data_IF_807037170682
#
_entry.id   IF_807037170682
#
_cell.length_a   1.000
_cell.length_b   1.000
_cell.length_c   1.000
_cell.angle_alpha   90.00
_cell.angle_beta   90.00
_cell.angle_gamma   90.00
#
_symmetry.space_group_name_H-M   'P 1'
#
loop_
_entity.id
_entity.type
_entity.pdbx_description
1 polymer ?
#
# COMPACT_ATOMS: atom_id res chain seq x y z
N UNK A 1 11.63 -74.67 0.93
CA UNK A 1 12.61 -74.45 1.88
C UNK A 1 13.40 -73.05 1.14
N UNK A 2 12.48 -71.72 0.63
CA UNK A 2 12.75 -70.71 1.94
C UNK A 2 14.04 -70.29 1.10
N UNK A 3 13.87 -68.73 1.10
CA UNK A 3 13.53 -67.88 1.23
C UNK A 3 13.88 -66.14 0.04
N UNK A 4 13.16 -65.28 -0.10
CA UNK A 4 13.01 -64.12 -0.59
C UNK A 4 13.53 -63.34 0.33
N UNK A 5 14.56 -62.87 -0.08
CA UNK A 5 15.56 -61.31 0.22
C UNK A 5 15.66 -60.17 -0.44
N UNK A 6 14.88 -59.16 -0.31
CA UNK A 6 14.59 -57.74 -0.22
C UNK A 6 15.85 -57.21 0.20
N UNK A 7 16.56 -56.07 -0.77
CA UNK A 7 17.11 -55.46 -0.18
C UNK A 7 16.79 -54.03 -0.70
N UNK A 8 16.81 -52.54 0.23
CA UNK A 8 16.10 -51.80 0.06
C UNK A 8 18.02 -51.12 0.21
N UNK A 9 18.12 -49.75 -1.04
CA UNK A 9 18.53 -48.66 -0.32
C UNK A 9 19.82 -48.03 -1.09
N UNK A 10 19.57 -46.92 -1.13
CA UNK A 10 20.39 -45.54 -2.24
C UNK A 10 20.34 -44.74 -3.19
N UNK A 11 19.52 -44.19 -3.05
CA UNK A 11 19.40 -43.07 -4.21
C UNK A 11 20.15 -42.00 -3.03
N UNK A 12 20.94 -41.64 -3.98
CA UNK A 12 21.90 -40.86 -3.69
C UNK A 12 21.63 -38.97 -4.30
N UNK A 13 20.53 -38.78 -3.22
CA UNK A 13 20.41 -37.18 -4.27
C UNK A 13 21.50 -36.74 -3.85
N UNK A 14 22.63 -36.05 -5.42
CA UNK A 14 23.36 -34.96 -5.72
C UNK A 14 22.59 -34.13 -5.34
N UNK A 15 22.75 -32.74 -4.96
CA UNK A 15 22.33 -31.57 -5.22
C UNK A 15 22.50 -30.93 -6.52
N UNK A 16 21.67 -30.22 -6.95
CA UNK A 16 21.65 -29.88 -8.31
C UNK A 16 21.85 -28.29 -7.90
N UNK A 17 22.97 -27.92 -8.20
CA UNK A 17 22.76 -26.36 -8.25
C UNK A 17 22.16 -26.28 -9.95
N UNK A 18 21.25 -25.38 -9.28
CA UNK A 18 20.53 -24.83 -10.30
C UNK A 18 21.14 -23.50 -11.43
N UNK A 19 22.17 -23.76 -12.13
CA UNK A 19 22.59 -23.05 -13.22
C UNK A 19 21.30 -22.41 -14.05
N UNK A 20 20.53 -21.63 -13.43
CA UNK A 20 19.49 -20.77 -14.46
C UNK A 20 20.19 -19.84 -15.24
N UNK A 21 19.61 -19.83 -16.69
CA UNK A 21 20.30 -19.45 -17.85
C UNK A 21 20.51 -17.89 -17.42
N UNK A 22 22.17 -17.42 -18.22
CA UNK A 22 21.89 -15.88 -17.54
C UNK A 22 20.63 -15.00 -18.47
N UNK A 23 19.95 -15.83 -19.26
CA UNK A 23 18.70 -14.87 -19.99
C UNK A 23 17.34 -14.82 -18.91
N UNK A 24 17.32 -15.51 -18.34
CA UNK A 24 16.44 -16.15 -17.22
C UNK A 24 16.58 -14.90 -15.94
N UNK A 25 17.57 -15.12 -16.02
CA UNK A 25 18.47 -13.96 -14.58
C UNK A 25 18.23 -12.71 -15.27
N UNK A 26 18.47 -12.54 -16.16
CA UNK A 26 18.30 -11.08 -16.56
C UNK A 26 16.56 -10.24 -17.04
N UNK A 27 15.88 -11.49 -16.91
CA UNK A 27 14.52 -11.17 -16.78
C UNK A 27 13.72 -10.74 -15.21
N UNK A 28 14.68 -11.27 -14.16
CA UNK A 28 14.29 -11.44 -12.92
C UNK A 28 14.66 -9.94 -12.22
N UNK A 29 15.86 -9.43 -12.81
CA UNK A 29 16.22 -8.61 -12.27
C UNK A 29 15.95 -7.02 -13.03
N UNK A 30 14.94 -6.82 -14.04
CA UNK A 30 14.49 -6.27 -14.68
C UNK A 30 13.67 -5.12 -14.09
N UNK A 31 13.90 -4.82 -12.64
CA UNK A 31 13.17 -4.00 -11.79
C UNK A 31 13.95 -2.08 -12.01
N UNK A 32 15.22 -2.06 -12.74
CA UNK A 32 15.77 -0.73 -12.94
C UNK A 32 15.21 -0.15 -13.95
N UNK A 33 14.37 -1.49 -14.76
CA UNK A 33 13.97 -0.25 -16.11
C UNK A 33 12.54 0.43 -15.90
N UNK A 34 12.07 -0.01 -14.60
CA UNK A 34 10.78 1.06 -13.63
C UNK A 34 11.21 1.94 -13.01
N UNK A 35 12.19 2.00 -12.36
CA UNK A 35 12.65 3.15 -11.92
C UNK A 35 12.89 4.59 -12.38
N UNK A 36 12.34 5.43 -11.75
CA UNK A 36 12.31 6.95 -12.36
C UNK A 36 13.81 7.32 -12.18
N UNK A 37 14.82 7.08 -12.86
CA UNK A 37 15.75 7.41 -12.94
C UNK A 37 16.44 9.18 -13.12
N UNK A 38 15.45 9.52 -13.31
CA UNK A 38 15.37 11.26 -13.27
C UNK A 38 15.51 11.74 -12.24
N UNK A 39 14.15 11.49 -11.17
CA UNK A 39 14.12 11.49 -9.59
C UNK A 39 14.57 10.71 -8.88
N UNK A 40 15.09 10.11 -9.15
CA UNK A 40 16.41 9.13 -8.30
C UNK A 40 17.08 10.12 -7.54
N UNK A 41 17.56 10.08 -6.23
CA UNK A 41 18.08 10.93 -4.88
C UNK A 41 19.45 9.89 -4.34
N UNK A 42 20.53 10.17 -4.42
CA UNK A 42 21.74 9.44 -3.83
C UNK A 42 22.40 10.79 -2.76
N UNK A 43 21.89 10.24 -1.34
CA UNK A 43 22.42 11.13 0.05
C UNK A 43 23.77 10.41 -0.15
N UNK A 44 25.18 11.94 0.13
CA UNK A 44 26.37 11.81 0.59
C UNK A 44 27.29 10.76 -0.70
N UNK A 45 26.76 10.83 -1.51
CA UNK A 45 27.75 10.64 -2.99
C UNK A 45 29.02 11.49 -3.06
N UNK A 46 30.03 11.26 -3.43
CA UNK A 46 31.60 11.97 -4.00
C UNK A 46 30.89 12.99 -4.85
N UNK A 47 30.30 12.58 -5.99
CA UNK A 47 30.01 13.31 -7.00
C UNK A 47 28.62 12.89 -7.67
N UNK A 48 27.70 14.13 -7.76
CA UNK A 48 26.19 13.94 -7.98
C UNK A 48 25.90 13.86 -8.91
N UNK A 49 25.20 12.43 -9.01
CA UNK A 49 24.65 11.80 -10.21
C UNK A 49 25.06 10.28 -10.67
N UNK A 50 26.22 9.98 -10.14
CA UNK A 50 26.89 8.73 -9.47
C UNK A 50 26.30 7.74 -9.08
N UNK A 51 25.26 7.73 -8.11
CA UNK A 51 24.41 6.85 -7.56
C UNK A 51 23.26 6.36 -8.10
N UNK A 52 22.80 6.96 -9.33
CA UNK A 52 22.51 6.48 -10.72
C UNK A 52 23.13 5.41 -11.43
N UNK A 53 24.38 5.04 -11.30
CA UNK A 53 25.14 4.43 -12.40
C UNK A 53 24.76 3.31 -11.78
N UNK A 54 24.79 2.97 -10.92
CA UNK A 54 24.64 1.14 -10.47
C UNK A 54 23.29 0.82 -10.23
N UNK A 55 22.49 1.65 -10.85
CA UNK A 55 21.12 1.12 -11.08
C UNK A 55 21.58 0.81 -12.76
N UNK A 56 21.63 -0.57 -13.20
CA UNK A 56 21.96 -1.18 -14.84
C UNK A 56 21.37 -2.54 -14.95
N UNK A 57 21.57 -3.02 -16.30
CA UNK A 57 21.19 -4.51 -16.41
C UNK A 57 22.45 -5.47 -15.77
N UNK A 58 21.29 -6.72 -16.24
CA UNK A 58 22.33 -8.20 -15.27
C UNK A 58 23.45 -8.07 -15.85
N UNK A 59 23.93 -7.96 -17.05
CA UNK A 59 24.79 -8.61 -18.12
C UNK A 59 26.02 -6.88 -17.89
N UNK A 60 25.31 -6.01 -17.53
CA UNK A 60 26.68 -5.41 -16.91
C UNK A 60 26.94 -5.18 -15.53
N UNK A 61 26.30 -6.35 -14.50
CA UNK A 61 26.58 -6.26 -13.03
C UNK A 61 28.14 -6.33 -12.58
N UNK A 62 28.89 -6.75 -13.47
CA UNK A 62 30.51 -6.74 -13.56
C UNK A 62 31.07 -5.25 -13.96
N UNK A 63 30.74 -4.87 -14.73
CA UNK A 63 31.58 -3.69 -15.27
C UNK A 63 31.40 -2.72 -14.31
N UNK A 64 32.80 -1.93 -14.40
CA UNK A 64 33.44 -1.56 -12.67
C UNK A 64 34.01 0.00 -13.53
N UNK A 65 33.61 0.60 -14.71
CA UNK A 65 33.55 1.82 -15.10
C UNK A 65 32.66 2.73 -14.41
N UNK A 66 31.27 2.35 -13.93
CA UNK A 66 30.01 2.86 -13.36
C UNK A 66 30.44 2.53 -11.78
N UNK A 67 30.08 3.45 -11.00
CA UNK A 67 30.19 3.13 -9.54
C UNK A 67 29.44 4.51 -8.80
N UNK A 68 29.58 4.53 -7.46
CA UNK A 68 29.49 5.60 -6.59
C UNK A 68 29.84 5.38 -5.36
N UNK A 69 30.65 6.38 -4.69
CA UNK A 69 31.38 5.84 -3.68
C UNK A 69 31.60 7.41 -3.04
N UNK A 70 31.52 7.16 -1.79
CA UNK A 70 30.60 8.00 -0.48
C UNK A 70 31.74 8.99 0.21
N UNK A 71 31.35 10.35 -0.03
CA UNK A 71 32.19 11.45 -0.01
C UNK A 71 32.74 11.68 1.91
N UNK A 72 31.49 12.03 2.88
CA UNK A 72 31.95 12.21 3.89
C UNK A 72 32.45 11.29 5.34
N UNK A 73 31.71 10.38 4.97
CA UNK A 73 31.56 8.90 5.67
C UNK A 73 31.24 7.12 4.94
N UNK A 74 30.99 6.70 5.76
CA UNK A 74 30.76 5.21 4.98
C UNK A 74 29.41 5.09 4.26
N UNK A 75 28.20 6.19 4.75
CA UNK A 75 26.88 5.99 4.75
C UNK A 75 26.70 6.31 2.89
N UNK A 76 25.85 5.63 2.79
CA UNK A 76 24.87 5.86 1.39
C UNK A 76 23.61 5.53 1.73
N UNK A 77 22.68 6.64 1.07
CA UNK A 77 21.34 6.53 0.97
C UNK A 77 20.82 7.12 -0.16
N UNK A 78 20.28 5.61 -0.82
CA UNK A 78 19.51 6.01 -2.50
C UNK A 78 17.82 6.29 -1.77
N UNK A 79 17.79 6.93 -2.52
CA UNK A 79 15.83 7.27 -2.33
C UNK A 79 15.45 6.98 -4.38
N UNK A 80 14.65 5.74 -4.06
CA UNK A 80 14.47 5.48 -5.53
C UNK A 80 12.76 5.40 -5.79
N UNK A 81 12.61 6.12 -6.48
CA UNK A 81 10.92 6.36 -6.89
C UNK A 81 10.76 5.66 -7.99
N UNK A 82 9.55 4.28 -8.12
CA UNK A 82 9.48 3.64 -9.31
C UNK A 82 7.97 4.30 -10.38
N UNK A 83 7.94 4.05 -11.03
CA UNK A 83 7.07 4.39 -12.33
C UNK A 83 5.89 3.49 -12.01
N UNK A 84 5.42 2.56 -10.97
CA UNK A 84 4.46 2.00 -10.87
C UNK A 84 4.66 1.14 -9.22
N UNK A 85 3.74 0.55 -9.27
CA UNK A 85 3.93 -0.51 -7.73
C UNK A 85 4.17 -1.62 -7.88
N UNK A 86 5.87 -1.57 -6.57
CA UNK A 86 6.42 -3.11 -7.02
C UNK A 86 6.35 -3.72 -5.87
N UNK A 87 6.23 -5.20 -6.32
CA UNK A 87 6.65 -6.44 -5.38
C UNK A 87 8.13 -6.35 -5.57
N UNK A 88 9.16 -5.86 -4.41
CA UNK A 88 10.39 -6.60 -4.52
C UNK A 88 10.03 -8.08 -3.69
N UNK A 89 11.11 -8.92 -4.28
CA UNK A 89 11.45 -10.38 -3.86
C UNK A 89 12.59 -10.29 -3.41
N UNK A 90 13.64 -9.87 -4.40
CA UNK A 90 15.12 -9.12 -3.64
C UNK A 90 16.14 -8.56 -4.27
N UNK A 91 17.49 -7.87 -3.33
CA UNK A 91 18.09 -7.47 -3.76
C UNK A 91 19.57 -8.02 -4.06
N UNK A 92 20.27 -7.36 -4.77
CA UNK A 92 21.79 -7.80 -5.05
C UNK A 92 22.60 -6.02 -5.01
N UNK A 93 23.87 -6.64 -3.86
CA UNK A 93 24.90 -5.00 -3.73
C UNK A 93 25.79 -6.04 -4.33
N UNK A 94 26.77 -5.12 -4.97
CA UNK A 94 28.08 -5.38 -5.67
C UNK A 94 29.00 -4.12 -5.08
N UNK A 95 30.12 -4.58 -4.21
CA UNK A 95 30.73 -3.13 -3.98
C UNK A 95 32.20 -3.67 -4.39
N UNK A 96 33.50 -3.15 -3.63
CA UNK A 96 34.99 -3.49 -3.86
C UNK A 96 35.40 -4.28 -3.61
N UNK A 97 36.30 -5.25 -4.28
CA UNK A 97 36.77 -6.20 -3.49
C UNK A 97 37.91 -5.79 -2.22
N UNK A 98 37.41 -5.30 -1.70
CA UNK A 98 38.17 -4.66 -0.14
C UNK A 98 36.97 -4.44 0.85
N UNK A 99 38.00 -3.67 1.82
CA UNK A 99 36.86 -3.26 3.16
C UNK A 99 35.61 -2.49 2.75
N UNK A 100 36.07 -1.35 1.84
CA UNK A 100 34.97 -0.73 1.29
C UNK A 100 33.25 -0.75 0.98
N UNK A 101 33.57 -2.50 0.70
CA UNK A 101 32.20 -3.07 0.36
C UNK A 101 31.48 -2.52 1.20
N UNK A 102 30.57 -2.74 1.32
CA UNK A 102 29.16 -2.68 2.08
C UNK A 102 28.36 -3.84 2.89
N UNK A 103 28.79 -3.46 4.01
CA UNK A 103 28.58 -4.45 5.20
C UNK A 103 27.12 -4.91 5.66
N UNK A 104 26.15 -3.54 5.74
CA UNK A 104 24.82 -3.55 6.67
C UNK A 104 23.99 -3.14 5.61
N UNK A 105 22.82 -3.42 4.87
CA UNK A 105 22.34 -2.47 4.41
C UNK A 105 20.66 -2.79 5.33
N UNK A 106 20.16 -1.41 5.05
CA UNK A 106 18.66 -1.15 5.85
C UNK A 106 17.68 -0.45 4.81
N UNK A 107 16.43 -1.23 4.76
CA UNK A 107 15.48 -0.91 3.41
C UNK A 107 14.20 0.13 4.14
N UNK A 108 14.14 0.89 3.42
CA UNK A 108 12.46 1.49 3.97
C UNK A 108 11.51 1.71 2.88
N UNK A 109 10.64 1.74 3.24
CA UNK A 109 9.35 1.53 2.28
C UNK A 109 8.40 2.58 1.94
N UNK A 110 7.52 3.33 0.75
CA UNK A 110 6.92 4.63 0.74
C UNK A 110 7.24 6.12 1.06
N UNK A 111 8.61 5.69 1.75
CA UNK A 111 9.31 7.16 2.43
C UNK A 111 9.84 8.34 1.41
N UNK A 112 9.18 9.01 0.51
CA UNK A 112 9.97 9.66 -0.30
C UNK A 112 10.99 10.97 0.15
N UNK A 113 12.06 10.99 -0.47
CA UNK A 113 12.80 11.99 0.11
C UNK A 113 13.29 11.86 1.66
N UNK A 114 13.78 10.51 2.13
CA UNK A 114 14.48 9.88 2.96
C UNK A 114 15.55 10.88 3.53
N UNK A 115 15.52 11.28 4.22
CA UNK A 115 16.88 11.77 4.68
C UNK A 115 17.51 10.84 6.06
N UNK A 116 19.31 11.10 6.16
CA UNK A 116 20.32 10.35 7.08
C UNK A 116 19.62 10.40 8.63
N UNK A 117 18.44 11.74 8.99
CA UNK A 117 17.86 11.76 10.49
C UNK A 117 16.61 10.45 10.63
N UNK A 118 15.88 10.19 8.87
CA UNK A 118 15.02 9.58 9.23
C UNK A 118 15.53 8.06 9.66
N UNK A 119 16.55 7.52 9.11
CA UNK A 119 16.99 6.52 9.52
C UNK A 119 17.52 5.79 10.93
N UNK A 120 16.68 6.61 11.97
CA UNK A 120 16.61 6.37 12.97
C UNK A 120 15.22 5.48 13.02
N UNK A 121 14.65 5.61 12.41
CA UNK A 121 13.51 4.99 12.09
C UNK A 121 13.50 2.95 12.18
N UNK A 122 12.88 2.06 12.72
CA UNK A 122 13.01 1.40 12.10
C UNK A 122 12.68 0.34 11.04
N UNK A 123 14.12 -0.11 10.05
CA UNK A 123 14.05 -0.86 8.68
C UNK A 123 12.49 -1.91 8.52
N UNK A 124 12.27 -1.67 7.34
CA UNK A 124 10.98 -2.87 6.92
C UNK A 124 11.99 -4.30 7.01
N UNK A 125 13.42 -3.81 6.75
CA UNK A 125 14.25 -5.04 6.69
C UNK A 125 15.90 -4.62 6.41
N UNK A 126 16.61 -5.26 7.17
CA UNK A 126 18.12 -5.18 7.47
C UNK A 126 18.55 -6.31 6.79
N UNK A 127 19.39 -6.14 6.43
CA UNK A 127 20.37 -7.51 6.21
C UNK A 127 21.94 -6.85 6.39
N UNK A 128 22.94 -7.97 6.79
CA UNK A 128 24.03 -8.29 7.02
C UNK A 128 24.71 -8.61 5.87
N UNK A 129 25.75 -8.23 5.35
CA UNK A 129 25.98 -8.30 3.63
C UNK A 129 27.14 -9.35 3.86
N UNK A 130 27.86 -9.56 2.75
CA UNK A 130 28.60 -10.73 2.49
C UNK A 130 29.99 -9.76 1.56
N UNK A 131 30.86 -9.39 1.10
CA UNK A 131 31.45 -9.51 0.08
C UNK A 131 31.42 -9.74 -0.99
N UNK A 132 30.95 -9.38 -2.00
CA UNK A 132 30.76 -9.88 -3.29
C UNK A 132 30.80 -8.95 -4.39
N UNK A 133 31.49 -9.05 -4.59
CA UNK A 133 32.52 -8.26 -5.99
C UNK A 133 31.46 -8.39 -7.33
N UNK A 134 31.36 -9.86 -7.35
CA UNK A 134 30.92 -10.52 -8.84
C UNK A 134 29.05 -10.38 -8.57
N UNK A 135 28.05 -9.88 -7.12
CA UNK A 135 27.41 -9.70 -7.98
C UNK A 135 26.20 -11.07 -7.86
N UNK A 136 26.64 -12.19 -6.92
CA UNK A 136 26.32 -13.62 -6.95
C UNK A 136 25.53 -13.87 -6.51
N UNK A 137 25.56 -13.08 -5.09
CA UNK A 137 24.29 -13.43 -3.92
C UNK A 137 23.05 -12.28 -3.56
N UNK A 138 22.29 -13.01 -3.57
CA UNK A 138 21.18 -12.08 -3.43
C UNK A 138 20.56 -12.48 -2.04
N UNK A 139 20.10 -11.33 -1.40
CA UNK A 139 19.22 -11.19 -0.59
C UNK A 139 17.75 -10.93 -0.33
N UNK A 140 17.03 -11.65 -0.20
CA UNK A 140 15.73 -12.30 -0.27
C UNK A 140 14.85 -11.51 0.59
N UNK A 141 14.10 -10.14 -0.02
CA UNK A 141 13.55 -9.85 0.93
C UNK A 141 11.92 -10.06 1.42
N UNK A 142 10.95 -10.20 2.40
CA UNK A 142 9.80 -10.60 3.01
C UNK A 142 8.72 -9.90 1.82
N UNK A 143 8.06 -10.57 0.94
CA UNK A 143 7.36 -9.87 0.12
C UNK A 143 6.15 -9.59 1.04
N UNK A 144 5.39 -10.19 1.82
CA UNK A 144 4.38 -9.59 3.04
C UNK A 144 4.81 -7.92 2.75
N UNK A 145 6.14 -7.75 3.47
CA UNK A 145 6.54 -6.27 3.85
C UNK A 145 6.19 -5.08 3.00
N UNK A 146 7.68 -6.10 1.52
CA UNK A 146 7.65 -5.24 0.14
C UNK A 146 6.80 -5.53 -0.57
N UNK A 147 5.36 -5.89 -0.65
CA UNK A 147 4.56 -5.73 -1.60
C UNK A 147 4.21 -4.05 -1.57
N UNK A 148 3.51 -3.53 -2.74
CA UNK A 148 2.91 -2.28 -2.78
C UNK A 148 4.37 -0.82 -2.89
N UNK A 149 5.13 -1.33 -3.23
CA UNK A 149 6.28 -0.55 -3.05
C UNK A 149 6.08 0.39 -4.21
N UNK A 150 6.13 1.74 -4.27
CA UNK A 150 6.05 2.71 -4.98
C UNK A 150 7.62 4.12 -4.85
N UNK A 151 8.35 3.56 -3.72
CA UNK A 151 9.31 4.70 -3.51
C UNK A 151 10.17 3.43 -2.37
N UNK A 152 11.27 2.87 -2.85
CA UNK A 152 12.14 2.54 -2.39
C UNK A 152 13.26 3.27 -1.72
N UNK A 153 13.63 3.18 0.13
CA UNK A 153 15.15 4.07 0.14
C UNK A 153 16.04 2.75 0.78
N UNK A 154 16.74 2.63 0.29
CA UNK A 154 18.54 1.93 0.64
C UNK A 154 19.34 2.90 1.45
N UNK A 155 19.42 1.81 2.64
CA UNK A 155 20.37 3.44 3.71
C UNK A 155 21.47 1.77 3.70
N UNK A 156 22.62 2.19 3.35
CA UNK A 156 23.85 1.17 3.57
C UNK A 156 24.91 2.20 4.71
N UNK A 157 24.51 1.61 5.72
CA UNK A 157 24.98 2.31 6.78
C UNK A 157 26.30 2.01 7.71
N UNK A 158 27.60 0.88 6.82
CA UNK A 158 28.62 0.50 7.13
C UNK A 158 28.88 -0.57 6.05
N UNK A 159 30.67 -0.34 6.02
CA UNK A 159 30.93 -1.25 5.34
C UNK A 159 32.19 -2.04 5.95
N UNK A 160 33.06 -2.42 5.79
CA UNK A 160 33.94 -3.85 6.04
C UNK A 160 35.09 -3.02 7.34
N UNK A 161 35.42 -1.37 7.20
CA UNK A 161 36.33 -1.44 8.12
C UNK A 161 36.90 0.20 7.05
N UNK A 162 36.33 0.40 5.80
CA UNK A 162 36.83 1.65 5.46
C UNK A 162 35.98 3.10 5.96
N UNK A 163 36.68 4.17 5.62
CA UNK A 163 36.28 5.35 5.58
C UNK A 163 34.71 5.61 4.55
N UNK A 164 35.20 5.48 3.22
CA UNK A 164 34.22 5.21 2.38
C UNK A 164 33.71 3.98 1.94
N UNK A 165 32.65 4.19 1.48
CA UNK A 165 32.12 2.93 0.66
C UNK A 165 31.74 2.72 -0.88
N UNK A 166 32.05 1.74 -1.63
CA UNK A 166 32.30 1.87 -3.07
C UNK A 166 30.90 0.76 -3.38
N UNK A 167 30.05 1.11 -4.59
CA UNK A 167 29.26 0.29 -4.98
C UNK A 167 29.09 0.53 -6.32
N UNK A 168 29.35 -0.95 -6.98
CA UNK A 168 28.89 -0.67 -8.93
C UNK A 168 28.11 -1.36 -9.26
N UNK A 169 26.92 -1.92 -8.19
CA UNK A 169 26.05 -2.47 -9.24
C UNK A 169 24.83 -2.71 -7.58
N UNK A 170 23.70 -2.35 -8.24
CA UNK A 170 22.27 -2.60 -7.14
C UNK A 170 21.69 -3.16 -8.05
N UNK A 171 21.18 -4.14 -8.17
CA UNK A 171 19.50 -5.39 -8.78
C UNK A 171 18.78 -5.31 -7.82
N UNK A 172 17.62 -5.32 -8.14
CA UNK A 172 16.44 -5.54 -7.71
C UNK A 172 15.43 -6.31 -8.23
N UNK A 173 14.93 -7.71 -7.43
CA UNK A 173 14.30 -8.66 -8.83
C UNK A 173 12.78 -8.44 -7.41
N UNK A 174 11.69 -8.80 -9.17
CA UNK A 174 10.61 -8.50 -8.18
C UNK A 174 9.62 -9.06 -9.54
N UNK A 175 8.20 -8.32 -8.93
CA UNK A 175 6.88 -8.41 -9.97
C UNK A 175 6.77 -6.64 -9.73
N UNK A 176 6.44 -6.11 -11.17
CA UNK A 176 6.17 -4.39 -11.55
C UNK A 176 4.49 -4.98 -11.99
N UNK A 177 4.11 -4.04 -11.13
CA UNK A 177 2.42 -3.37 -11.56
C UNK A 177 2.47 -2.35 -11.78
N UNK A 178 1.98 -1.81 -13.15
CA UNK A 178 1.59 -0.43 -13.75
C UNK A 178 0.64 0.23 -12.73
N UNK A 179 1.64 1.73 -12.71
CA UNK A 179 0.91 2.37 -11.88
C UNK A 179 -0.18 2.73 -12.70
N UNK A 180 -1.42 2.39 -12.92
CA UNK A 180 -3.03 3.00 -12.64
C UNK A 180 -2.65 3.77 -11.16
N UNK A 181 -2.47 4.97 -11.68
CA UNK A 181 -2.76 5.99 -10.21
C UNK A 181 -3.74 5.89 -9.95
N UNK A 182 -3.83 5.10 -9.13
CA UNK A 182 -5.97 4.74 -8.76
C UNK A 182 -6.13 5.63 -7.94
N UNK A 183 -7.39 6.26 -9.15
CA UNK A 183 -8.22 7.11 -8.87
C UNK A 183 -9.36 6.73 -7.72
N UNK A 184 -9.16 5.29 -7.31
CA UNK A 184 -9.71 4.49 -6.04
C UNK A 184 -8.95 4.39 -5.73
N UNK A 185 -8.94 4.77 -4.45
CA UNK A 185 -7.94 3.95 -3.13
C UNK A 185 -8.83 2.89 -2.34
N UNK A 186 -8.35 1.44 -2.84
CA UNK A 186 -9.10 0.49 -2.02
C UNK A 186 -8.42 -0.01 -0.92
N UNK A 187 -9.19 0.77 0.34
CA UNK A 187 -9.24 0.41 1.92
C UNK A 187 -9.74 -0.92 1.74
N UNK A 188 -9.54 -1.93 2.27
CA UNK A 188 -10.08 -3.55 2.95
C UNK A 188 -10.32 -3.21 4.52
N UNK A 189 -11.69 -3.36 5.10
CA UNK A 189 -11.67 -3.33 6.28
C UNK A 189 -12.25 -4.39 6.96
N UNK A 190 -12.19 -5.08 8.39
CA UNK A 190 -13.02 -6.32 9.00
C UNK A 190 -14.01 -5.49 9.99
N UNK A 191 -14.42 -4.89 10.70
CA UNK A 191 -15.75 -4.75 11.48
C UNK A 191 -16.56 -6.36 11.03
N UNK A 192 -17.69 -6.52 12.04
CA UNK A 192 -18.90 -7.61 11.89
C UNK A 192 -19.49 -5.99 12.10
N UNK A 193 -21.10 -6.50 11.50
CA UNK A 193 -22.38 -5.91 11.89
C UNK A 193 -22.84 -6.74 12.80
N UNK A 194 -22.52 -5.80 14.31
CA UNK A 194 -23.71 -5.75 15.39
C UNK A 194 -25.18 -5.97 15.31
N UNK A 195 -25.98 -6.80 15.52
CA UNK A 195 -27.10 -6.85 15.56
C UNK A 195 -27.68 -5.84 17.16
N UNK A 196 -27.09 -5.72 18.29
CA UNK A 196 -27.69 -5.23 18.92
C UNK A 196 -27.33 -3.16 18.47
N UNK A 197 -27.14 -3.05 17.47
CA UNK A 197 -27.14 -1.85 17.18
C UNK A 197 -28.80 -2.01 16.61
N UNK A 198 -29.27 -2.96 16.46
CA UNK A 198 -30.81 -3.00 15.25
C UNK A 198 -31.81 -3.32 16.44
N UNK A 199 -31.98 -3.19 17.43
CA UNK A 199 -33.33 -3.60 18.64
C UNK A 199 -34.15 -2.50 18.40
N UNK A 200 -35.15 -2.97 17.87
CA UNK A 200 -37.00 -2.97 18.34
C UNK A 200 -36.56 -3.68 20.16
N UNK A 201 -37.55 -2.34 20.84
CA UNK A 201 -37.60 -2.27 22.05
C UNK A 201 -37.89 -3.16 22.85
N UNK A 202 -37.05 -3.33 23.87
CA UNK A 202 -36.73 -3.00 25.56
C UNK A 202 -35.61 -4.00 25.92
N UNK A 203 -35.75 -3.73 27.15
CA UNK A 203 -34.73 -4.15 28.26
C UNK A 203 -33.24 -4.16 28.27
N UNK A 204 -32.88 -3.14 28.86
CA UNK A 204 -31.31 -3.02 29.60
C UNK A 204 -29.76 -3.11 29.53
N UNK A 205 -29.47 -1.95 30.07
CA UNK A 205 -27.46 -1.58 29.83
C UNK A 205 -27.14 -2.37 29.76
N UNK A 206 -25.99 -2.41 28.92
CA UNK A 206 -24.50 -2.46 28.43
C UNK A 206 -23.74 -1.88 28.32
N UNK A 207 -23.02 -1.21 28.85
CA UNK A 207 -21.96 -0.10 28.00
C UNK A 207 -20.56 -1.40 27.26
N UNK A 208 -20.01 -0.44 26.54
CA UNK A 208 -18.84 -1.20 25.58
C UNK A 208 -18.71 0.09 23.90
N UNK A 209 -17.11 -0.57 23.46
CA UNK A 209 -16.71 0.60 23.54
C UNK A 209 -16.42 1.41 22.27
N UNK A 210 -15.88 2.39 21.30
CA UNK A 210 -15.79 3.47 20.49
C UNK A 210 -15.42 2.73 19.31
N UNK A 211 -16.31 2.87 18.23
CA UNK A 211 -16.12 2.83 16.83
C UNK A 211 -14.83 3.59 16.18
N UNK A 212 -14.41 4.61 17.27
CA UNK A 212 -13.14 5.70 17.00
C UNK A 212 -12.08 4.64 17.18
N UNK A 213 -12.06 3.48 17.78
CA UNK A 213 -11.05 2.88 17.41
C UNK A 213 -10.89 1.46 16.60
N UNK A 214 -11.59 1.64 15.92
CA UNK A 214 -12.10 0.42 14.42
C UNK A 214 -11.88 0.67 13.48
N UNK A 215 -10.85 2.14 13.22
CA UNK A 215 -10.12 2.74 11.92
C UNK A 215 -8.64 2.01 12.40
N UNK A 216 -8.20 1.32 11.59
CA UNK A 216 -6.93 0.29 11.52
C UNK A 216 -6.44 -0.04 10.50
N UNK A 217 -6.16 0.95 9.54
CA UNK A 217 -5.08 -0.10 8.51
C UNK A 217 -4.00 -0.95 8.82
N UNK A 218 -4.34 -2.27 8.56
CA UNK A 218 -3.55 -3.37 8.41
C UNK A 218 -1.93 -2.94 8.14
N UNK A 219 -0.90 -2.13 8.95
CA UNK A 219 0.47 -1.55 8.40
C UNK A 219 0.68 -0.45 9.25
N UNK A 220 1.25 -0.58 10.70
CA UNK A 220 2.00 0.19 11.29
C UNK A 220 1.53 1.87 11.28
N UNK A 221 0.80 2.07 12.77
CA UNK A 221 0.60 3.16 12.57
C UNK A 221 -1.03 3.55 12.40
N UNK A 222 -1.97 4.22 13.31
CA UNK A 222 -3.51 4.76 13.64
C UNK A 222 -3.69 5.44 12.62
N UNK A 223 -3.45 5.12 11.16
CA UNK A 223 -4.03 5.94 9.95
C UNK A 223 -5.45 5.91 10.33
N UNK A 224 -6.40 7.12 10.71
CA UNK A 224 -7.61 7.39 10.75
C UNK A 224 -8.18 7.06 9.08
N UNK A 225 -9.11 7.72 8.33
CA UNK A 225 -9.64 8.33 7.04
C UNK A 225 -9.20 9.42 7.24
N UNK A 226 -9.52 10.44 8.01
CA UNK A 226 -8.61 11.80 8.63
C UNK A 226 -7.29 11.80 7.89
N UNK A 227 -6.29 10.91 8.54
CA UNK A 227 -4.59 11.12 7.80
C UNK A 227 -4.92 10.52 6.38
N UNK A 228 -5.70 9.82 5.84
CA UNK A 228 -5.34 9.38 4.34
C UNK A 228 -5.89 10.62 3.87
N UNK A 229 -7.11 11.34 4.21
CA UNK A 229 -6.86 12.15 2.98
C UNK A 229 -6.19 13.62 3.23
N UNK A 230 -5.65 13.84 4.37
CA UNK A 230 -4.39 14.97 4.40
C UNK A 230 -3.05 13.98 3.78
N UNK A 231 -2.84 13.30 3.89
CA UNK A 231 -2.00 12.56 2.93
C UNK A 231 -2.05 12.74 1.31
N UNK A 232 -3.70 12.62 1.07
CA UNK A 232 -3.56 12.99 -0.27
C UNK A 232 -3.68 14.29 -0.38
N UNK A 233 -4.08 15.54 0.27
CA UNK A 233 -3.85 16.59 0.86
C UNK A 233 -2.42 17.34 0.17
N UNK A 234 -1.59 16.61 1.15
CA UNK A 234 -0.34 16.81 0.95
C UNK A 234 0.45 16.60 -0.16
N UNK A 235 -0.18 15.52 -0.94
CA UNK A 235 0.40 14.99 -2.61
C UNK A 235 -0.15 16.03 -3.15
N UNK A 236 -0.98 16.98 -3.25
CA UNK A 236 -1.60 18.28 -4.16
C UNK A 236 -3.20 17.84 -4.59
N UNK A 237 -3.58 16.79 -3.92
CA UNK A 237 -5.80 16.39 -4.12
C UNK A 237 -5.85 17.08 -3.20
N UNK A 238 -6.34 18.46 -3.06
CA UNK A 238 -7.47 18.78 -1.98
C UNK A 238 -8.65 17.95 -1.66
N UNK A 239 -8.73 17.91 -0.09
CA UNK A 239 -9.63 17.41 -0.14
C UNK A 239 -11.17 17.42 -0.85
N UNK A 240 -11.43 18.48 -1.18
CA UNK A 240 -12.88 18.67 -1.85
C UNK A 240 -13.11 17.99 -3.68
N UNK A 241 -11.78 17.54 -3.75
CA UNK A 241 -11.53 16.66 -4.81
C UNK A 241 -10.93 15.07 -4.49
N UNK A 242 -11.83 14.72 -3.01
CA UNK A 242 -11.69 13.38 -2.76
C UNK A 242 -12.78 12.98 -2.51
N UNK A 243 -13.42 11.63 -3.12
CA UNK A 243 -14.48 11.11 -2.92
C UNK A 243 -14.41 9.68 -2.02
N UNK A 244 -15.11 9.42 -1.28
CA UNK A 244 -14.95 8.34 0.08
C UNK A 244 -15.63 6.75 -0.54
N UNK A 245 -15.78 6.02 -0.95
CA UNK A 245 -16.64 4.93 -1.05
C UNK A 245 -16.02 3.65 -0.36
N UNK A 246 -17.48 2.64 -0.48
CA UNK A 246 -17.21 1.41 0.07
C UNK A 246 -18.11 0.50 -0.19
N UNK A 247 -18.28 -0.55 -0.44
CA UNK A 247 -19.50 -1.64 -0.18
C UNK A 247 -19.02 -2.60 1.50
N UNK A 248 -20.36 -2.60 1.69
CA UNK A 248 -20.84 -2.93 2.48
C UNK A 248 -20.11 -2.60 4.04
N UNK A 249 -19.67 -2.78 5.05
CA UNK A 249 -18.81 -2.41 6.02
C UNK A 249 -17.93 -1.11 5.26
N UNK A 250 -17.30 -1.38 4.62
CA UNK A 250 -16.62 0.10 3.68
C UNK A 250 -17.69 1.29 3.22
N UNK A 251 -18.60 0.84 2.73
CA UNK A 251 -19.79 2.22 2.85
C UNK A 251 -20.04 2.70 3.85
N UNK A 252 -20.50 1.49 5.48
CA UNK A 252 -20.53 1.96 6.18
C UNK A 252 -19.42 3.15 6.96
N UNK A 253 -18.36 2.84 6.95
CA UNK A 253 -16.74 3.57 7.08
C UNK A 253 -16.80 4.60 6.33
N UNK A 254 -17.06 4.23 4.82
CA UNK A 254 -17.28 6.06 4.48
C UNK A 254 -18.07 6.67 4.73
N UNK A 255 -19.30 6.64 4.85
CA UNK A 255 -20.50 7.40 5.54
C UNK A 255 -20.03 8.13 7.11
N UNK A 256 -19.31 7.11 8.22
CA UNK A 256 -19.01 7.25 9.34
C UNK A 256 -17.96 8.32 8.88
N UNK A 257 -17.04 8.13 8.42
CA UNK A 257 -15.65 9.16 7.98
C UNK A 257 -16.21 10.28 7.52
N UNK A 258 -17.21 10.77 6.14
CA UNK A 258 -17.32 11.91 5.88
C UNK A 258 -17.87 12.44 6.27
N UNK A 259 -19.18 11.73 7.52
CA UNK A 259 -19.93 12.89 8.00
C UNK A 259 -19.35 13.09 9.49
N UNK A 260 -18.24 12.84 10.06
CA UNK A 260 -17.30 13.54 11.20
C UNK A 260 -16.21 14.28 10.55
N UNK A 261 -16.01 14.10 9.34
CA UNK A 261 -14.76 14.59 8.60
C UNK A 261 -14.95 16.60 8.53
N UNK A 262 -14.20 16.97 9.20
CA UNK A 262 -13.88 18.92 9.13
C UNK A 262 -13.98 19.20 8.08
N UNK A 263 -12.99 18.59 7.08
CA UNK A 263 -12.68 18.87 5.71
C UNK A 263 -13.70 18.67 4.46
N UNK A 264 -14.11 19.72 3.81
CA UNK A 264 -15.17 19.43 2.30
C UNK A 264 -14.84 18.18 1.61
N UNK A 265 -15.21 17.22 1.70
CA UNK A 265 -15.09 16.50 0.77
C UNK A 265 -16.00 16.32 -0.81
N UNK A 266 -15.70 16.04 -1.64
CA UNK A 266 -16.41 15.62 -2.85
C UNK A 266 -17.83 15.34 -3.07
N UNK A 267 -17.69 14.07 -1.86
CA UNK A 267 -18.92 13.30 -2.30
C UNK A 267 -18.59 11.45 -1.15
N UNK A 268 -19.92 10.88 -1.25
CA UNK A 268 -19.69 9.65 -0.75
C UNK A 268 -20.58 8.93 -1.55
N UNK A 269 -19.74 7.79 -1.85
CA UNK A 269 -20.71 6.34 -2.69
C UNK A 269 -20.46 5.21 -1.78
N UNK A 270 -21.81 4.59 -1.22
CA UNK A 270 -22.11 3.75 -0.35
C UNK A 270 -23.22 2.94 -0.68
N UNK A 271 -22.40 1.78 -1.15
CA UNK A 271 -23.16 0.76 -1.91
C UNK A 271 -22.79 -0.61 -0.56
N UNK A 272 -24.36 -1.20 -0.67
CA UNK A 272 -25.05 -2.63 0.13
C UNK A 272 -24.60 -2.41 1.30
N UNK A 273 -25.06 -1.11 1.94
CA UNK A 273 -24.15 -1.05 3.64
C UNK A 273 -25.33 0.04 4.63
N UNK A 274 -25.33 0.18 6.36
CA UNK A 274 -25.85 1.16 6.67
C UNK A 274 -24.50 2.12 7.19
N UNK A 275 -25.86 3.40 8.13
CA UNK A 275 -24.96 4.20 8.83
C UNK A 275 -24.30 3.64 9.94
N UNK A 276 -23.65 3.66 10.68
CA UNK A 276 -23.32 3.13 12.18
C UNK A 276 -23.21 4.66 13.30
N UNK A 277 -23.52 3.56 14.37
CA UNK A 277 -24.16 4.76 15.63
C UNK A 277 -25.47 5.69 14.93
N UNK A 278 -26.10 5.46 14.61
CA UNK A 278 -27.15 6.57 14.36
C UNK A 278 -27.96 7.01 15.67
N UNK A 279 -27.60 6.43 16.92
CA UNK A 279 -28.09 7.39 18.12
C UNK A 279 -27.15 8.23 18.83
N UNK A 280 -25.85 8.46 18.38
CA UNK A 280 -25.17 9.43 18.78
C UNK A 280 -24.33 10.27 17.49
N UNK A 281 -24.88 9.80 16.33
CA UNK A 281 -24.59 10.39 15.53
C UNK A 281 -25.15 11.86 15.19
N UNK A 282 -26.31 12.56 15.38
CA UNK A 282 -25.95 14.09 15.56
C UNK A 282 -25.68 15.43 15.56
N UNK A 283 -24.95 14.96 17.17
CA UNK A 283 -24.25 15.60 18.02
C UNK A 283 -22.91 15.67 17.39
N UNK A 284 -22.20 14.80 16.46
CA UNK A 284 -20.78 14.30 16.44
C UNK A 284 -21.16 15.04 14.23
N UNK A 285 -22.17 14.41 13.96
CA UNK A 285 -22.17 15.28 12.25
C UNK A 285 -23.17 16.85 12.31
N UNK A 286 -23.15 17.21 13.48
CA UNK A 286 -23.59 18.77 13.29
C UNK A 286 -22.38 19.64 13.14
N UNK A 287 -21.19 19.59 13.76
CA UNK A 287 -20.06 19.86 13.92
C UNK A 287 -18.78 19.38 12.39
N UNK A 288 -19.68 19.12 11.89
CA UNK A 288 -18.73 18.83 10.11
C UNK A 288 -19.52 19.91 9.09
N UNK A 289 -18.04 20.43 8.66
CA UNK A 289 -18.79 20.52 7.30
C UNK A 289 -18.85 20.40 5.86
N UNK A 290 -19.66 19.00 6.07
CA UNK A 290 -20.23 18.76 4.85
C UNK A 290 -21.65 18.17 4.90
N UNK A 291 -22.30 19.41 5.12
CA UNK A 291 -24.37 19.47 5.06
C UNK A 291 -24.21 19.10 3.58
N UNK A 292 -23.60 19.70 2.53
CA UNK A 292 -24.15 20.06 1.35
C UNK A 292 -23.12 18.81 0.39
N UNK A 293 -22.36 18.08 1.03
CA UNK A 293 -21.41 16.69 0.81
C UNK A 293 -22.66 15.91 -0.26
N UNK A 294 -22.16 15.24 -1.56
CA UNK A 294 -23.48 14.28 -2.73
C UNK A 294 -22.97 13.37 -2.10
N UNK A 295 -24.06 12.56 -1.88
CA UNK A 295 -24.29 11.04 -1.24
C UNK A 295 -24.96 10.50 -2.18
N UNK A 296 -24.22 9.26 -2.48
CA UNK A 296 -25.20 8.18 -3.47
C UNK A 296 -25.13 7.03 -2.89
N UNK A 297 -26.33 6.81 -2.10
CA UNK A 297 -26.48 5.52 -1.76
C UNK A 297 -26.97 3.94 -2.92
N UNK A 298 -26.40 3.09 -3.10
CA UNK A 298 -26.90 1.93 -3.80
C UNK A 298 -27.11 0.63 -2.88
N UNK A 299 -27.88 -0.31 -3.10
CA UNK A 299 -28.46 -1.39 -2.49
C UNK A 299 -28.90 -2.43 -3.26
N UNK A 300 -29.06 -3.58 -3.13
CA UNK A 300 -29.80 -4.91 -3.50
C UNK A 300 -31.05 -5.18 -2.50
N UNK A 301 -31.95 -5.28 -3.96
CA UNK A 301 -33.35 -5.36 -3.16
C UNK A 301 -33.43 -6.95 -2.26
N UNK A 302 -32.41 -8.14 -3.13
CA UNK A 302 -32.70 -9.29 -2.95
C UNK A 302 -31.09 -9.69 -2.09
N UNK A 303 -30.82 -8.54 -1.04
CA UNK A 303 -29.33 -8.69 0.04
C UNK A 303 -29.79 -9.20 1.13
N UNK A 304 -29.03 -10.49 1.25
CA UNK A 304 -29.25 -11.46 2.19
C UNK A 304 -28.75 -11.21 3.64
N UNK A 305 -27.66 -10.46 3.20
CA UNK A 305 -26.57 -10.01 4.50
C UNK A 305 -26.97 -8.67 4.83
N UNK A 306 -27.32 -7.80 4.13
CA UNK A 306 -27.85 -6.50 4.73
C UNK A 306 -28.74 -5.81 3.84
N UNK A 307 -29.91 -6.75 4.72
CA UNK A 307 -31.32 -6.40 4.17
C UNK A 307 -31.80 -4.74 3.83
N UNK A 308 -32.35 -4.79 2.38
CA UNK A 308 -32.52 -3.42 2.05
C UNK A 308 -33.30 -2.23 2.99
N UNK A 309 -33.88 -2.61 3.52
CA UNK A 309 -34.59 -2.24 4.74
C UNK A 309 -33.61 -1.27 4.99
N UNK A 310 -32.16 -1.53 5.86
CA UNK A 310 -31.14 -0.90 6.81
C UNK A 310 -30.86 0.29 5.81
N UNK A 311 -30.53 -0.34 4.01
CA UNK A 311 -30.20 0.96 2.92
C UNK A 311 -31.47 1.99 3.24
N UNK A 312 -32.67 1.37 3.40
CA UNK A 312 -33.48 2.84 3.09
C UNK A 312 -33.68 3.31 4.61
N UNK A 313 -33.51 3.09 6.05
CA UNK A 313 -33.42 3.77 6.72
C UNK A 313 -32.40 4.29 7.01
N UNK A 314 -31.36 3.96 6.54
CA UNK A 314 -29.75 5.42 6.49
C UNK A 314 -29.96 6.08 5.80
N UNK A 315 -30.58 6.06 4.01
CA UNK A 315 -31.40 7.03 3.59
C UNK A 315 -32.28 7.71 4.07
N UNK A 316 -33.24 7.77 4.95
CA UNK A 316 -33.49 8.40 5.83
C UNK A 316 -33.09 9.39 7.01
N UNK A 317 -32.10 8.54 7.62
CA UNK A 317 -31.36 9.30 8.90
C UNK A 317 -30.76 10.47 8.00
N UNK A 318 -29.51 10.35 6.69
CA UNK A 318 -29.04 11.08 5.95
C UNK A 318 -30.22 12.43 5.75
N UNK A 319 -31.22 11.75 5.24
CA UNK A 319 -31.64 13.62 4.95
C UNK A 319 -31.94 14.35 6.35
N UNK A 320 -31.93 13.61 7.63
CA UNK A 320 -31.67 14.95 8.68
C UNK A 320 -30.71 15.36 8.61
N UNK A 321 -28.79 14.56 8.22
CA UNK A 321 -28.40 14.57 9.02
C UNK A 321 -27.36 15.76 7.96
N UNK A 322 -27.46 15.47 6.81
CA UNK A 322 -27.04 16.94 5.21
C UNK A 322 -28.71 17.05 4.72
N UNK A 323 -28.09 17.89 3.53
CA UNK A 323 -28.98 18.50 2.60
C UNK A 323 -29.89 17.45 1.99
N UNK A 324 -31.01 17.36 2.43
CA UNK A 324 -32.08 15.92 1.61
C UNK A 324 -31.79 15.99 0.07
N UNK A 325 -31.63 17.44 -0.62
CA UNK A 325 -31.29 17.44 -2.07
C UNK A 325 -30.04 16.98 -2.58
N UNK A 326 -29.34 16.44 -1.59
CA UNK A 326 -27.75 15.84 -1.93
C UNK A 326 -27.95 14.23 -2.18
N UNK A 327 -28.96 13.41 -1.40
CA UNK A 327 -28.53 12.38 -1.14
C UNK A 327 -29.32 11.63 -2.56
N UNK A 328 -28.56 10.73 -2.90
CA UNK A 328 -29.67 9.69 -3.62
C UNK A 328 -29.79 8.19 -3.43
N UNK A 329 -30.57 8.19 -3.60
CA UNK A 329 -30.97 5.95 -2.74
C UNK A 329 -31.33 5.70 -3.71
N UNK A 330 -30.60 4.62 -4.50
CA UNK A 330 -31.28 3.64 -5.77
C UNK A 330 -30.87 2.38 -5.34
N UNK A 331 -31.91 1.69 -5.65
CA UNK A 331 -32.25 0.15 -5.26
C UNK A 331 -32.64 -0.83 -6.71
N UNK A 332 -31.70 -1.86 -6.65
CA UNK A 332 -31.79 -2.64 -8.12
C UNK A 332 -32.44 -3.96 -7.46
N UNK A 333 -33.44 -4.16 -8.56
CA UNK A 333 -34.50 -5.41 -8.52
C UNK A 333 -33.66 -6.95 -8.49
N UNK A 334 -33.38 -7.81 -7.91
CA UNK A 334 -33.17 -8.93 -8.30
C UNK A 334 -31.43 -8.80 -7.92
N UNK A 335 -30.73 -7.60 -7.29
CA UNK A 335 -29.54 -7.69 -6.76
C UNK A 335 -29.18 -8.07 -5.38
N UNK A 336 -28.81 -9.39 -4.88
CA UNK A 336 -28.06 -9.85 -3.74
C UNK A 336 -26.93 -8.82 -2.95
N UNK A 337 -26.05 -9.54 -2.29
CA UNK A 337 -25.21 -8.74 -1.83
C UNK A 337 -23.77 -8.57 -2.59
N UNK A 338 -23.70 -8.14 -3.37
CA UNK A 338 -23.24 -7.97 -4.75
C UNK A 338 -23.26 -6.28 -5.31
N UNK A 339 -22.52 -6.23 -6.76
CA UNK A 339 -22.39 -5.01 -7.25
C UNK A 339 -22.77 -5.73 -8.66
N UNK A 340 -23.38 -4.83 -10.07
CA UNK A 340 -23.98 -5.14 -11.32
C UNK A 340 -23.97 -3.81 -11.79
N UNK A 341 -23.56 -4.22 -13.00
CA UNK A 341 -23.28 -2.99 -14.51
C UNK A 341 -24.06 -1.92 -14.04
N UNK A 342 -25.27 -1.61 -14.05
CA UNK A 342 -26.26 -0.50 -13.77
C UNK A 342 -26.17 0.30 -12.13
N UNK A 343 -25.73 -0.12 -11.42
CA UNK A 343 -25.37 0.46 -10.08
C UNK A 343 -23.79 0.66 -10.36
N UNK A 344 -22.79 -0.20 -11.31
CA UNK A 344 -21.44 1.01 -11.40
C UNK A 344 -21.57 1.93 -12.55
N UNK A 345 -22.18 1.65 -13.52
CA UNK A 345 -22.93 3.34 -14.35
C UNK A 345 -23.22 3.95 -13.18
N UNK A 346 -24.12 4.36 -12.35
CA UNK A 346 -24.90 5.23 -11.89
C UNK A 346 -23.63 5.69 -10.69
N UNK A 347 -22.93 4.95 -10.56
CA UNK A 347 -21.46 5.30 -9.13
C UNK A 347 -20.31 6.12 -10.66
N UNK A 348 -19.83 5.37 -11.68
CA UNK A 348 -19.44 6.26 -12.81
C UNK A 348 -20.15 7.61 -12.92
N UNK A 349 -21.47 7.77 -13.08
CA UNK A 349 -21.91 9.06 -13.38
C UNK A 349 -21.73 10.11 -12.46
N UNK A 350 -21.94 9.30 -11.16
CA UNK A 350 -21.69 10.28 -10.05
C UNK A 350 -20.24 10.70 -9.62
N UNK A 351 -19.54 9.98 -9.88
CA UNK A 351 -17.97 10.48 -9.75
C UNK A 351 -17.80 11.33 -10.77
N UNK A 352 -17.89 11.13 -12.18
CA UNK A 352 -17.80 11.79 -12.98
C UNK A 352 -18.50 13.29 -12.97
N UNK A 353 -19.88 13.76 -12.33
CA UNK A 353 -20.49 14.97 -11.90
C UNK A 353 -19.42 15.51 -10.59
N UNK A 354 -19.37 15.31 -9.79
CA UNK A 354 -18.64 15.59 -8.25
C UNK A 354 -16.83 15.68 -9.13
N UNK A 355 -16.27 15.13 -9.58
CA UNK A 355 -14.77 15.41 -9.94
C UNK A 355 -14.74 15.07 -11.56
N UNK A 356 -15.63 16.28 -12.22
CA UNK A 356 -14.97 16.98 -13.52
C UNK A 356 -13.23 17.11 -13.45
N UNK A 357 -12.92 16.82 -14.70
CA UNK A 357 -11.68 16.75 -15.04
C UNK A 357 -11.00 18.58 -15.43
N UNK A 358 -9.98 18.86 -14.38
CA UNK A 358 -9.54 20.14 -14.60
C UNK A 358 -8.55 20.42 -15.39
#
# INVERSE_FOLDING_TARGET
>A
MSGHGHGHGGHSHGCCEDEHEPAERGLEYALYQRIDIEKLQCLNETREGDGKLVFKPWDQRTDREKFVESDADEELLFNIPFTGSVKLKGIIIAGEDDESHPAEMRLYKNIPHMSFDDTCREPEQAFRLNRDPLAQLEYPTKIARFSNVNHLSIHISRNFGTASTRVYYIGLSGEYFQAHRHEVTICNYEASANPADHKCMCGNNMSLPLLAEAVTVSGTEKETAAAIIDHEAKNGIPANRVLLGGFSQGGALSLYTALTCQQQLAGVVALSCWLPLHKSFPQAASASGNRDMPILQCHGEMDPMIPVQFGAMTAEKLKIIVNPQKITFRTYPGLMHSSCPQEMAAVKEFIEKQLPRI
#
